data_IF_812986272956
#
_entry.id   IF_812986272956
#
_cell.length_a   1.000
_cell.length_b   1.000
_cell.length_c   1.000
_cell.angle_alpha   90.00
_cell.angle_beta   90.00
_cell.angle_gamma   90.00
#
_symmetry.space_group_name_H-M   'P 1'
#
loop_
_entity.id
_entity.type
_entity.pdbx_description
1 polymer ?
#
# COMPACT_ATOMS: atom_id res chain seq x y z
N UNK A 1 -13.33 28.37 32.25
CA UNK A 1 -12.03 27.98 31.82
C UNK A 1 -12.10 26.20 31.84
N UNK A 2 -12.64 25.85 30.87
CA UNK A 2 -12.66 24.23 30.29
C UNK A 2 -10.81 24.10 29.90
N UNK A 3 -10.48 23.19 30.71
CA UNK A 3 -9.44 22.12 30.70
C UNK A 3 -9.64 21.69 29.30
N UNK A 4 -9.17 22.45 28.13
CA UNK A 4 -8.73 21.96 27.02
C UNK A 4 -8.27 21.10 26.94
N UNK A 5 -8.68 19.85 26.75
CA UNK A 5 -7.91 18.22 27.19
C UNK A 5 -6.99 18.16 25.83
N UNK A 6 -6.02 19.00 25.99
CA UNK A 6 -4.71 19.04 24.64
C UNK A 6 -4.12 17.53 24.33
N UNK A 7 -4.59 17.06 23.08
CA UNK A 7 -4.01 15.96 22.32
C UNK A 7 -2.60 15.38 22.69
N UNK A 8 -2.62 14.01 23.24
CA UNK A 8 -1.31 13.86 23.54
C UNK A 8 -1.04 12.71 22.38
N UNK A 9 -0.15 13.50 21.54
CA UNK A 9 0.17 12.68 20.49
C UNK A 9 1.52 11.77 20.39
N UNK A 10 1.96 11.78 21.64
CA UNK A 10 2.93 11.05 21.80
C UNK A 10 2.29 9.53 22.07
N UNK A 11 1.45 9.56 22.90
CA UNK A 11 0.78 8.20 23.39
C UNK A 11 -0.33 7.52 22.26
N UNK A 12 -1.11 8.70 21.26
CA UNK A 12 -1.23 8.35 20.11
C UNK A 12 -0.99 7.52 19.27
N UNK A 13 0.55 7.94 18.94
CA UNK A 13 1.38 7.57 17.82
C UNK A 13 2.22 6.15 18.40
N UNK A 14 2.36 5.93 19.81
CA UNK A 14 2.48 4.69 20.09
C UNK A 14 1.27 3.93 20.61
N UNK A 15 0.11 4.41 20.35
CA UNK A 15 -1.10 3.26 20.17
C UNK A 15 -0.98 2.56 18.86
N UNK A 16 -0.82 4.03 17.66
CA UNK A 16 -0.64 3.31 16.42
C UNK A 16 -0.08 2.46 16.15
N UNK A 17 1.41 2.74 16.43
CA UNK A 17 2.58 1.91 16.18
C UNK A 17 2.55 0.09 16.86
N UNK A 18 1.88 0.18 17.65
CA UNK A 18 1.11 -1.30 18.78
C UNK A 18 0.19 -2.01 17.98
N UNK A 19 -1.07 -0.92 17.26
CA UNK A 19 -2.32 -1.68 16.70
C UNK A 19 -1.64 -2.11 15.02
N UNK A 20 -0.12 -1.63 14.25
CA UNK A 20 0.41 -2.39 13.40
C UNK A 20 0.71 -3.22 13.02
N UNK A 21 1.54 -3.20 14.43
CA UNK A 21 2.16 -4.56 14.90
C UNK A 21 1.15 -5.51 15.04
N UNK A 22 0.21 -5.58 15.64
CA UNK A 22 -0.60 -6.91 15.65
C UNK A 22 -1.35 -6.63 14.33
N UNK A 23 -1.37 -6.08 13.39
CA UNK A 23 -2.22 -5.87 12.09
C UNK A 23 -1.29 -6.95 11.30
N UNK A 24 -0.50 -6.26 11.18
CA UNK A 24 0.57 -6.71 10.20
C UNK A 24 1.34 -7.89 10.73
N UNK A 25 1.16 -8.51 11.95
CA UNK A 25 1.36 -9.77 12.62
C UNK A 25 0.16 -10.53 12.29
N UNK A 26 -0.86 -10.22 12.30
CA UNK A 26 -2.17 -11.28 11.91
C UNK A 26 -1.92 -11.69 10.11
N UNK A 27 -1.74 -10.51 9.44
CA UNK A 27 -1.83 -10.61 7.94
C UNK A 27 -0.48 -11.53 7.72
N UNK A 28 0.74 -11.23 8.18
CA UNK A 28 1.36 -11.96 7.76
C UNK A 28 1.32 -13.74 8.28
N UNK A 29 0.99 -13.78 9.33
CA UNK A 29 0.42 -15.35 9.56
C UNK A 29 -0.58 -15.72 9.33
N UNK A 30 -1.61 -14.96 8.82
CA UNK A 30 -2.99 -15.74 8.01
C UNK A 30 -2.94 -16.00 6.64
N UNK A 31 -2.00 -14.79 6.15
CA UNK A 31 -1.82 -14.51 4.66
C UNK A 31 -1.28 -15.96 4.07
N UNK A 32 -2.06 -16.97 3.11
CA UNK A 32 -1.42 -17.68 2.05
C UNK A 32 -0.12 -17.75 1.05
N UNK A 33 -0.37 -16.40 0.62
CA UNK A 33 1.00 -15.52 0.00
C UNK A 33 1.75 -15.37 1.20
N UNK A 34 1.88 -15.00 1.98
CA UNK A 34 2.85 -14.91 3.19
C UNK A 34 3.53 -15.63 3.16
N UNK A 35 2.96 -16.76 3.65
CA UNK A 35 2.79 -18.35 3.99
C UNK A 35 3.89 -18.66 2.60
N UNK A 36 3.57 -18.51 1.49
CA UNK A 36 4.32 -19.59 0.57
C UNK A 36 6.13 -18.80 0.07
N UNK A 37 5.66 -17.30 0.36
CA UNK A 37 7.04 -16.77 0.29
C UNK A 37 8.04 -17.37 1.45
N UNK A 38 7.33 -16.91 2.42
CA UNK A 38 8.66 -17.75 3.71
C UNK A 38 8.61 -18.64 3.63
N UNK A 39 8.04 -19.86 2.87
CA UNK A 39 8.62 -20.88 3.02
C UNK A 39 9.45 -21.01 1.97
N UNK A 40 9.31 -20.57 1.26
CA UNK A 40 10.19 -20.18 -0.25
C UNK A 40 9.91 -21.15 -1.37
N UNK A 41 8.08 -21.36 -1.50
CA UNK A 41 7.36 -21.65 -2.14
C UNK A 41 6.91 -20.90 -3.61
N UNK A 42 7.17 -19.67 -3.22
CA UNK A 42 6.61 -18.81 -4.01
C UNK A 42 7.32 -18.69 -5.57
N UNK A 43 6.37 -18.88 -6.56
CA UNK A 43 6.98 -18.68 -8.36
C UNK A 43 7.01 -17.25 -8.61
N UNK A 44 7.67 -16.82 -9.81
CA UNK A 44 7.90 -15.73 -10.99
C UNK A 44 6.30 -15.61 -10.63
N UNK A 45 5.18 -16.34 -11.01
CA UNK A 45 3.72 -16.03 -11.62
C UNK A 45 3.22 -15.58 -10.51
N UNK A 46 2.94 -15.91 -9.30
CA UNK A 46 2.51 -15.40 -7.94
C UNK A 46 2.85 -14.00 -7.26
N UNK A 47 4.19 -13.68 -8.14
CA UNK A 47 5.23 -12.58 -7.62
C UNK A 47 4.49 -11.28 -8.76
N UNK A 48 4.40 -11.97 -9.96
CA UNK A 48 3.72 -11.24 -11.17
C UNK A 48 2.01 -11.08 -11.22
N UNK A 49 1.13 -11.58 -10.32
CA UNK A 49 0.56 -11.19 -10.16
C UNK A 49 0.38 -10.10 -8.81
N UNK A 50 0.75 -10.88 -7.90
CA UNK A 50 1.55 -9.48 -6.68
C UNK A 50 1.82 -7.99 -7.40
N UNK A 51 2.75 -8.09 -8.04
CA UNK A 51 3.24 -7.13 -8.63
C UNK A 51 2.30 -5.95 -9.75
N UNK A 52 1.00 -6.31 -10.64
CA UNK A 52 -0.17 -6.31 -10.81
C UNK A 52 -0.50 -5.92 -10.53
N UNK A 53 -1.22 -6.12 -9.27
CA UNK A 53 -2.46 -5.75 -8.22
C UNK A 53 -1.92 -4.25 -7.62
N UNK A 54 -0.26 -4.53 -7.53
CA UNK A 54 0.23 -3.21 -6.68
C UNK A 54 0.67 -2.34 -7.92
N UNK A 55 0.99 -2.51 -9.24
CA UNK A 55 0.23 -1.52 -10.55
C UNK A 55 -0.87 -0.90 -10.03
N UNK A 56 -1.69 -1.99 -9.73
CA UNK A 56 -3.52 -1.18 -10.25
C UNK A 56 -3.62 -0.09 -8.74
N UNK A 57 -3.44 -0.47 -7.84
CA UNK A 57 -3.48 0.85 -6.61
C UNK A 57 -2.70 1.39 -6.33
N UNK A 58 -1.53 1.41 -6.51
CA UNK A 58 -0.53 2.54 -7.03
C UNK A 58 -0.41 3.38 -7.89
N UNK A 59 -0.99 3.18 -8.89
CA UNK A 59 -1.80 4.39 -9.87
C UNK A 59 -2.48 5.16 -9.56
N UNK A 60 -3.64 4.71 -8.75
CA UNK A 60 -3.89 5.65 -7.60
C UNK A 60 -3.96 6.48 -7.05
N UNK A 61 -2.57 6.19 -5.99
CA UNK A 61 -1.83 6.84 -4.78
C UNK A 61 -2.08 8.32 -4.94
N UNK A 62 -0.99 8.79 -5.87
CA UNK A 62 -1.25 10.23 -6.29
C UNK A 62 -2.33 10.88 -6.28
N UNK A 63 -3.57 10.50 -7.43
CA UNK A 63 -4.86 10.78 -7.72
C UNK A 63 -5.39 11.15 -6.23
N UNK A 64 -5.50 9.86 -5.51
CA UNK A 64 -6.26 10.10 -4.15
C UNK A 64 -5.56 10.93 -3.57
N UNK A 65 -4.59 11.43 -3.24
CA UNK A 65 -3.57 12.12 -2.18
C UNK A 65 -4.00 13.55 -2.91
N UNK A 66 -3.92 14.05 -4.06
CA UNK A 66 -4.18 15.43 -4.61
C UNK A 66 -5.89 15.53 -4.51
N UNK A 67 -6.57 14.56 -4.42
CA UNK A 67 -8.34 14.72 -4.61
C UNK A 67 -8.50 15.09 -3.01
N UNK A 68 -7.28 14.59 -1.95
CA UNK A 68 -7.66 15.35 -0.19
C UNK A 68 -7.05 17.17 -0.29
N UNK A 69 -6.55 17.47 -1.55
CA UNK A 69 -6.10 19.20 -1.07
C UNK A 69 -6.98 19.67 -2.14
N UNK A 70 -8.00 19.01 -3.06
CA UNK A 70 -9.27 19.88 -3.51
C UNK A 70 -10.34 20.41 -2.43
N UNK A 71 -9.96 19.82 -1.04
CA UNK A 71 -11.22 19.70 -0.30
C UNK A 71 -11.73 21.06 0.08
N UNK A 72 -12.90 21.99 0.25
CA UNK A 72 -13.09 23.01 0.63
C UNK A 72 -12.84 22.79 2.44
N UNK A 73 -12.99 21.78 2.94
CA UNK A 73 -13.13 21.97 4.43
C UNK A 73 -11.87 21.69 5.20
N UNK A 74 -10.71 21.52 4.34
CA UNK A 74 -9.57 21.80 4.62
C UNK A 74 -8.93 23.22 5.20
N UNK A 75 -9.12 23.79 6.40
CA UNK A 75 -7.95 24.95 6.90
C UNK A 75 -6.75 25.02 7.07
N UNK A 76 -6.28 23.42 7.07
CA UNK A 76 -4.52 24.15 7.42
C UNK A 76 -4.10 23.54 5.65
N UNK A 77 -3.46 25.50 5.88
CA UNK A 77 -2.67 25.49 4.72
C UNK A 77 -1.18 24.18 4.32
N UNK A 78 -0.63 24.15 5.98
CA UNK A 78 0.66 23.20 5.57
C UNK A 78 0.05 21.57 5.54
N UNK A 79 -1.25 21.11 5.99
CA UNK A 79 -1.72 19.58 5.07
C UNK A 79 -2.15 20.00 3.70
N UNK A 80 -2.87 21.22 3.06
CA UNK A 80 -3.20 21.24 2.08
C UNK A 80 -1.79 21.01 1.37
N UNK A 81 -0.80 21.43 1.58
CA UNK A 81 0.57 21.81 0.73
C UNK A 81 1.03 20.38 0.51
N UNK A 82 1.84 19.74 1.72
CA UNK A 82 1.60 18.65 1.96
C UNK A 82 0.83 17.38 0.90
N UNK A 83 -0.59 17.92 0.97
CA UNK A 83 -1.42 17.02 0.03
C UNK A 83 -1.03 17.04 -1.41
N UNK A 84 -0.38 17.73 -1.82
CA UNK A 84 0.17 18.28 -3.41
C UNK A 84 0.90 17.76 -3.58
N UNK A 85 2.06 17.98 -3.04
CA UNK A 85 3.71 17.81 -2.79
C UNK A 85 3.66 16.20 -3.21
N UNK A 86 3.45 15.83 -1.87
CA UNK A 86 3.71 14.01 -1.69
C UNK A 86 2.90 13.41 -2.91
N UNK A 87 1.75 13.95 -3.26
CA UNK A 87 1.09 13.52 -4.61
C UNK A 87 1.71 13.69 -5.65
N UNK A 88 2.54 15.11 -5.72
CA UNK A 88 3.38 14.91 -7.00
C UNK A 88 4.57 13.80 -7.18
N UNK A 89 5.17 13.72 -5.86
CA UNK A 89 6.07 12.35 -5.58
C UNK A 89 5.82 11.28 -5.73
N UNK A 90 4.66 10.68 -5.32
CA UNK A 90 3.96 9.68 -5.91
C UNK A 90 3.35 9.54 -7.23
N UNK A 91 3.62 10.13 -8.20
CA UNK A 91 3.97 10.09 -9.29
C UNK A 91 4.84 8.90 -10.41
N UNK A 92 4.12 8.12 -10.78
CA UNK A 92 4.75 6.76 -12.12
C UNK A 92 5.36 5.90 -11.03
N UNK A 93 5.51 5.93 -9.29
CA UNK A 93 5.66 4.62 -8.62
C UNK A 93 4.96 3.62 -9.26
N UNK A 94 3.79 3.19 -9.99
CA UNK A 94 3.01 2.63 -10.68
C UNK A 94 3.63 1.83 -11.07
N UNK A 95 4.93 2.72 -12.25
CA UNK A 95 5.70 2.06 -13.46
C UNK A 95 6.71 1.12 -12.48
N UNK A 96 7.49 1.38 -11.71
CA UNK A 96 8.18 0.18 -11.04
C UNK A 96 7.67 -1.10 -11.12
N UNK A 97 6.47 -0.77 -10.88
CA UNK A 97 5.83 -2.49 -10.42
C UNK A 97 5.79 -3.03 -11.57
N UNK A 98 5.73 -2.65 -12.52
CA UNK A 98 4.85 -2.66 -13.60
C UNK A 98 6.45 -3.30 -14.63
N UNK A 99 7.41 -1.98 -14.22
CA UNK A 99 8.82 -2.94 -14.54
C UNK A 99 9.06 -4.01 -13.75
N UNK A 100 8.94 -4.44 -12.86
CA UNK A 100 9.53 -5.34 -12.35
C UNK A 100 8.67 -6.89 -13.12
N UNK A 101 7.26 -6.88 -13.33
CA UNK A 101 6.87 -8.04 -13.90
C UNK A 101 7.94 -8.00 -15.17
N UNK A 102 7.78 -7.47 -16.05
CA UNK A 102 8.54 -7.18 -17.47
C UNK A 102 10.16 -7.53 -16.90
N UNK A 103 10.73 -7.09 -16.24
CA UNK A 103 12.44 -7.14 -16.01
C UNK A 103 12.66 -8.73 -15.81
N UNK A 104 11.45 -9.53 -15.31
CA UNK A 104 11.39 -11.29 -15.22
C UNK A 104 10.81 -11.94 -16.43
N UNK A 105 10.37 -11.43 -17.26
CA UNK A 105 9.97 -12.12 -18.44
C UNK A 105 8.28 -12.21 -18.80
N UNK A 106 7.53 -11.94 -17.99
CA UNK A 106 6.32 -12.24 -18.00
C UNK A 106 5.31 -10.82 -18.12
N UNK A 107 5.76 -9.84 -18.51
CA UNK A 107 4.79 -8.99 -19.54
C UNK A 107 5.42 -8.56 -20.51
N UNK A 108 4.51 -8.32 -22.02
CA UNK A 108 5.04 -7.64 -23.02
C UNK A 108 5.77 -6.18 -22.76
N UNK A 109 6.14 -5.21 -23.06
CA UNK A 109 6.10 -3.87 -23.33
C UNK A 109 4.94 -3.21 -23.83
N UNK A 110 4.26 -3.85 -24.73
CA UNK A 110 2.99 -3.37 -25.10
C UNK A 110 1.40 -4.36 -24.59
N UNK A 111 1.75 -4.75 -23.74
CA UNK A 111 0.79 -5.69 -22.94
C UNK A 111 0.27 -4.78 -21.90
N UNK A 112 -0.60 -4.92 -21.67
CA UNK A 112 -1.95 -3.95 -20.51
C UNK A 112 -1.92 -4.97 -19.65
N UNK A 113 -1.87 -5.08 -18.26
CA UNK A 113 -2.64 -6.16 -17.17
C UNK A 113 -4.03 -6.10 -17.49
N UNK A 114 -4.52 -6.76 -17.02
CA UNK A 114 -5.80 -7.34 -16.64
C UNK A 114 -7.25 -6.49 -16.03
N UNK A 115 -8.04 -6.00 -15.70
CA UNK A 115 -8.59 -5.00 -14.81
C UNK A 115 -8.21 -5.85 -13.27
N UNK A 116 -7.93 -4.94 -12.18
CA UNK A 116 -7.74 -5.00 -11.13
C UNK A 116 -8.88 -6.36 -10.12
N UNK A 117 -8.48 -7.34 -9.84
CA UNK A 117 -8.75 -7.78 -8.58
C UNK A 117 -9.89 -7.37 -8.06
N UNK A 118 -10.90 -8.05 -7.89
CA UNK A 118 -11.92 -7.28 -6.55
C UNK A 118 -11.77 -6.52 -5.23
N UNK A 119 -10.65 -6.96 -4.73
CA UNK A 119 -9.99 -6.89 -3.56
C UNK A 119 -9.28 -5.68 -4.08
N UNK A 120 -8.57 -5.61 -4.67
CA UNK A 120 -7.84 -4.25 -5.14
C UNK A 120 -8.98 -2.88 -5.91
N UNK A 121 -9.55 -3.39 -6.31
CA UNK A 121 -10.96 -2.42 -6.79
C UNK A 121 -11.45 -1.67 -5.21
N UNK A 122 -11.71 -2.32 -4.18
CA UNK A 122 -11.82 -2.48 -3.61
C UNK A 122 -11.28 -1.51 -2.37
N UNK A 123 -9.82 -1.79 -2.48
CA UNK A 123 -9.06 -0.46 -1.90
C UNK A 123 -8.97 0.91 -2.47
N UNK A 124 -9.14 0.42 -3.53
CA UNK A 124 -9.02 1.93 -4.61
C UNK A 124 -10.12 2.70 -4.22
N UNK A 125 -11.20 1.89 -4.36
CA UNK A 125 -12.64 2.39 -4.07
C UNK A 125 -13.10 3.56 -2.59
N UNK A 126 -12.33 2.68 -1.85
CA UNK A 126 -12.27 3.05 -0.39
C UNK A 126 -11.21 3.91 -0.45
N UNK A 127 -10.20 3.96 -1.20
CA UNK A 127 -9.00 4.86 -0.85
C UNK A 127 -9.78 6.58 -1.01
N UNK A 128 -10.23 6.58 -2.84
CA UNK A 128 -11.08 7.62 -3.21
C UNK A 128 -11.94 8.32 -2.19
N UNK A 129 -13.03 7.27 -1.40
CA UNK A 129 -13.93 7.69 -0.55
C UNK A 129 -14.00 8.58 0.18
N UNK A 130 -12.64 7.85 0.99
CA UNK A 130 -12.13 8.31 2.33
C UNK A 130 -11.34 10.02 2.24
N UNK A 131 -10.53 10.22 0.71
CA UNK A 131 -10.30 11.17 0.29
C UNK A 131 -10.82 12.34 -0.33
N UNK A 132 -12.67 12.07 -0.36
CA UNK A 132 -13.31 12.97 -1.00
C UNK A 132 -14.20 13.11 0.30
N UNK A 133 -14.69 12.13 1.37
CA UNK A 133 -15.71 12.35 2.09
C UNK A 133 -15.59 12.57 3.20
N UNK A 134 -16.29 12.27 4.61
CA UNK A 134 -16.38 11.90 5.93
C UNK A 134 -14.76 12.91 6.44
N UNK A 135 -13.93 13.14 7.25
CA UNK A 135 -13.23 14.11 8.29
C UNK A 135 -11.74 14.23 7.01
N UNK A 136 -11.37 14.88 6.52
CA UNK A 136 -10.51 15.86 5.39
C UNK A 136 -8.72 14.79 6.53
N UNK A 137 -8.63 14.67 7.48
CA UNK A 137 -7.79 13.96 7.96
C UNK A 137 -7.29 12.69 8.30
N UNK A 138 -8.72 11.30 8.01
CA UNK A 138 -8.09 10.33 7.68
C UNK A 138 -7.61 9.43 6.84
N UNK A 139 -7.31 10.24 5.66
CA UNK A 139 -6.09 9.94 4.82
C UNK A 139 -4.98 9.69 5.25
N UNK A 140 -4.28 10.07 6.08
CA UNK A 140 -3.35 10.03 7.20
C UNK A 140 -3.00 9.08 7.58
N UNK A 141 -3.88 8.36 8.28
CA UNK A 141 -4.07 7.12 8.49
C UNK A 141 -3.36 5.88 7.30
N UNK A 142 -3.68 5.74 6.24
CA UNK A 142 -2.81 5.02 4.95
C UNK A 142 -1.47 5.58 4.76
N UNK A 143 -1.35 7.09 4.83
CA UNK A 143 0.00 7.34 4.95
C UNK A 143 0.66 6.48 5.87
N UNK A 144 0.32 6.78 6.97
CA UNK A 144 0.93 6.67 8.51
C UNK A 144 1.39 5.20 8.11
N UNK A 145 0.31 4.12 7.63
CA UNK A 145 1.24 2.31 7.94
C UNK A 145 2.18 2.15 6.53
N UNK A 146 1.29 2.97 5.48
CA UNK A 146 2.19 3.01 4.07
C UNK A 146 3.91 3.21 4.21
N UNK A 147 4.32 4.47 4.51
CA UNK A 147 5.39 4.54 4.69
C UNK A 147 6.34 4.81 5.99
N UNK A 148 5.33 3.89 7.03
CA UNK A 148 5.99 2.69 8.17
C UNK A 148 6.20 1.30 7.62
N UNK A 149 6.28 1.05 6.34
CA UNK A 149 5.70 -0.17 5.94
C UNK A 149 6.69 -1.55 6.66
N UNK A 150 7.65 -0.63 5.19
CA UNK A 150 9.38 -1.46 4.99
C UNK A 150 9.62 -2.51 5.89
N UNK A 151 10.14 -2.29 7.62
CA UNK A 151 10.34 -3.29 8.36
C UNK A 151 9.49 -4.39 8.33
N UNK A 152 8.09 -4.23 8.56
CA UNK A 152 7.33 -5.42 8.38
C UNK A 152 7.08 -6.37 7.23
N UNK A 153 7.65 -5.92 6.01
CA UNK A 153 7.64 -6.40 5.27
C UNK A 153 8.69 -7.03 4.07
N UNK A 154 10.05 -6.27 4.61
CA UNK A 154 11.62 -7.11 4.42
C UNK A 154 11.89 -8.48 4.59
N UNK A 155 11.27 -9.04 5.39
CA UNK A 155 11.45 -10.60 5.71
C UNK A 155 10.35 -11.23 4.36
N UNK A 156 9.44 -10.73 4.04
CA UNK A 156 8.69 -11.08 2.77
C UNK A 156 9.18 -10.63 1.39
N UNK A 157 10.05 -9.30 1.19
CA UNK A 157 11.08 -9.61 0.37
C UNK A 157 12.12 -9.83 0.23
N UNK A 158 12.78 -10.09 1.08
CA UNK A 158 14.14 -10.89 1.05
C UNK A 158 13.86 -12.58 0.72
N UNK A 159 12.74 -13.07 1.42
CA UNK A 159 12.44 -14.40 0.86
C UNK A 159 11.89 -14.47 -0.45
N UNK A 160 11.40 -13.44 -1.13
CA UNK A 160 11.04 -13.57 -2.70
C UNK A 160 12.31 -13.50 -3.34
N UNK A 161 13.35 -12.30 -3.09
CA UNK A 161 14.11 -12.30 -3.42
C UNK A 161 15.08 -13.34 -3.86
N UNK A 162 15.46 -13.99 -2.45
CA UNK A 162 16.23 -15.44 -2.25
C UNK A 162 15.56 -16.55 -3.10
N UNK A 163 14.04 -17.03 -3.07
CA UNK A 163 13.63 -18.04 -3.72
C UNK A 163 13.80 -18.21 -5.30
N UNK A 164 13.38 -16.96 -5.86
CA UNK A 164 13.16 -16.55 -7.37
C UNK A 164 14.98 -16.19 -7.60
N UNK A 165 15.78 -15.76 -7.05
CA UNK A 165 17.08 -15.08 -7.39
C UNK A 165 17.08 -14.10 -8.23
N UNK A 166 16.15 -12.93 -7.70
CA UNK A 166 15.54 -11.81 -8.37
C UNK A 166 17.27 -11.03 -7.60
N UNK A 167 17.77 -10.27 -9.14
CA UNK A 167 18.28 -9.19 -8.92
C UNK A 167 18.02 -7.65 -8.56
N UNK A 168 18.52 -6.48 -8.12
CA UNK A 168 17.48 -5.40 -7.87
C UNK A 168 17.28 -4.50 -8.34
N UNK A 169 17.10 -4.62 -9.86
CA UNK A 169 17.13 -4.32 -11.16
C UNK A 169 14.92 -4.93 -11.44
N UNK A 170 15.26 -6.25 -10.35
CA UNK A 170 13.65 -6.72 -10.43
C UNK A 170 12.78 -6.02 -9.13
N UNK A 171 13.01 -5.65 -8.53
CA UNK A 171 12.84 -5.27 -7.22
C UNK A 171 12.54 -3.70 -6.88
N UNK A 172 12.82 -2.98 -8.43
CA UNK A 172 12.82 -1.60 -8.21
C UNK A 172 11.51 -1.08 -7.42
N UNK A 173 10.41 -1.37 -7.34
CA UNK A 173 9.20 -0.62 -6.83
C UNK A 173 9.84 -0.95 -5.01
N UNK A 174 10.20 -2.06 -4.65
CA UNK A 174 10.30 -2.00 -3.13
C UNK A 174 11.52 -1.42 -2.44
N UNK A 175 12.73 -1.40 -3.62
CA UNK A 175 13.62 -0.42 -3.30
C UNK A 175 13.47 1.30 -3.02
N UNK A 176 12.87 1.51 -4.67
CA UNK A 176 12.55 2.63 -4.04
C UNK A 176 11.63 3.86 -2.73
N UNK A 177 10.86 2.59 -2.48
CA UNK A 177 10.46 2.84 -1.01
C UNK A 177 11.29 2.54 0.44
N UNK A 178 12.28 1.32 0.46
CA UNK A 178 13.13 1.73 1.32
C UNK A 178 13.72 2.23 1.67
N UNK A 179 14.69 3.44 0.90
CA UNK A 179 15.20 4.83 0.76
C UNK A 179 14.57 5.89 1.13
N UNK A 180 13.25 6.37 0.96
CA UNK A 180 12.42 6.98 0.86
C UNK A 180 11.51 7.22 2.03
N UNK A 181 11.42 6.00 2.54
CA UNK A 181 10.24 6.30 3.79
C UNK A 181 10.53 6.76 4.98
N UNK A 182 11.46 6.63 5.32
CA UNK A 182 12.14 7.30 6.71
C UNK A 182 11.25 9.43 7.08
N UNK A 183 11.89 9.46 5.75
CA UNK A 183 11.53 10.70 6.01
C UNK A 183 10.22 11.43 6.18
N UNK A 184 9.75 10.73 4.85
CA UNK A 184 8.14 10.86 5.06
C UNK A 184 7.43 10.48 5.87
N UNK A 185 7.72 9.40 6.82
CA UNK A 185 7.23 8.99 7.96
C UNK A 185 7.02 9.73 8.89
N UNK A 186 8.26 10.90 9.04
CA UNK A 186 7.95 11.71 9.95
C UNK A 186 7.57 12.55 9.46
N UNK A 187 7.28 13.03 8.42
CA UNK A 187 6.61 14.27 7.79
C UNK A 187 5.55 13.77 8.12
N UNK A 188 4.45 12.70 7.71
CA UNK A 188 3.01 12.57 8.16
C UNK A 188 2.96 12.59 9.58
N UNK A 189 3.86 11.84 10.61
CA UNK A 189 3.46 12.14 12.09
C UNK A 189 3.50 14.16 11.92
N UNK A 190 4.68 14.60 11.66
CA UNK A 190 4.64 16.19 11.70
C UNK A 190 3.27 16.98 11.50
N UNK A 191 2.08 16.27 10.35
CA UNK A 191 1.13 16.75 9.90
C UNK A 191 0.11 16.80 10.51
N UNK A 192 -0.23 15.25 10.98
CA UNK A 192 -0.89 14.49 12.10
C UNK A 192 -0.51 15.70 13.25
N UNK A 193 0.46 16.09 13.99
CA UNK A 193 0.67 16.69 14.89
C UNK A 193 0.09 18.22 14.70
N UNK A 194 0.30 18.97 13.86
CA UNK A 194 -0.04 20.47 13.11
C UNK A 194 -1.84 20.86 12.60
N UNK A 195 -2.06 19.14 12.41
CA UNK A 195 -3.44 19.22 11.58
C UNK A 195 -4.64 19.16 12.78
N UNK A 196 -4.57 18.24 14.10
CA UNK A 196 -5.25 17.41 14.43
C UNK A 196 -5.81 18.51 15.72
N UNK A 197 -7.09 18.64 15.60
CA UNK A 197 -7.42 19.48 17.12
C UNK A 197 -8.25 18.79 17.36
N UNK A 198 -9.05 17.18 17.37
CA UNK A 198 -10.14 17.14 18.17
C UNK A 198 -9.19 15.99 18.19
N UNK A 199 -10.07 14.77 19.14
CA UNK A 199 -9.89 13.46 19.14
C UNK A 199 -10.40 12.84 18.24
N UNK A 200 -11.71 13.40 17.94
CA UNK A 200 -12.74 12.71 16.49
C UNK A 200 -11.24 12.34 15.24
N UNK A 201 -10.43 13.53 15.14
CA UNK A 201 -9.63 13.63 13.77
C UNK A 201 -8.64 12.63 14.17
N UNK A 202 -8.14 11.87 15.37
CA UNK A 202 -7.64 10.84 15.51
C UNK A 202 -8.09 9.95 15.73
N UNK A 203 -9.25 9.62 16.09
CA UNK A 203 -10.33 8.45 15.52
C UNK A 203 -9.93 8.37 14.00
N UNK A 204 -10.51 9.37 13.42
CA UNK A 204 -10.79 8.81 11.97
C UNK A 204 -9.50 8.87 11.50
N UNK A 205 -8.21 9.14 11.55
CA UNK A 205 -6.99 8.44 11.50
C UNK A 205 -6.77 6.50 11.33
N UNK A 206 -7.02 6.61 12.99
CA UNK A 206 -6.91 5.15 13.40
C UNK A 206 -7.65 4.12 12.91
N UNK A 207 -8.78 4.61 12.36
CA UNK A 207 -10.13 3.88 11.89
C UNK A 207 -9.57 3.93 10.25
N UNK A 208 -9.04 4.53 9.27
CA UNK A 208 -8.76 4.34 8.21
C UNK A 208 -7.69 4.08 7.75
N UNK A 209 -6.63 3.90 9.15
CA UNK A 209 -5.20 2.84 9.13
C UNK A 209 -5.78 1.71 9.32
N UNK A 210 -6.45 1.48 10.16
CA UNK A 210 -7.00 -0.12 10.46
C UNK A 210 -7.63 -0.91 9.06
N UNK A 211 -8.48 0.18 8.56
CA UNK A 211 -9.14 -0.70 7.34
C UNK A 211 -8.54 -1.02 6.40
N UNK A 212 -8.08 0.31 5.72
CA UNK A 212 -7.03 0.22 4.60
C UNK A 212 -6.04 -0.31 4.71
N UNK A 213 -5.22 -0.48 6.18
CA UNK A 213 -4.30 -2.49 6.00
C UNK A 213 -5.15 -3.61 6.41
N UNK A 214 -6.34 -3.75 6.43
CA UNK A 214 -6.94 -4.64 6.47
C UNK A 214 -7.63 -4.63 4.93
N UNK A 215 -7.80 -4.17 4.34
CA UNK A 215 -8.05 -4.03 2.83
C UNK A 215 -7.08 -4.56 1.78
N UNK A 216 -5.66 -4.39 2.27
CA UNK A 216 -4.45 -4.70 1.61
C UNK A 216 -4.16 -6.15 2.06
N UNK A 217 -4.61 -6.58 3.37
CA UNK A 217 -4.23 -7.96 3.88
C UNK A 217 -5.24 -8.64 2.46
N UNK A 218 -6.47 -8.11 2.08
CA UNK A 218 -7.84 -8.91 1.64
C UNK A 218 -6.82 -8.89 -0.06
N UNK A 219 -6.31 -7.79 -0.08
CA UNK A 219 -5.65 -7.72 -1.66
C UNK A 219 -4.83 -9.09 -1.92
N UNK A 220 -3.83 -9.43 -0.37
CA UNK A 220 -2.93 -10.38 -0.69
C UNK A 220 -3.51 -11.79 -0.85
N UNK A 221 -4.59 -12.22 -0.05
CA UNK A 221 -5.63 -13.24 -0.33
C UNK A 221 -6.13 -13.64 -1.57
N UNK A 222 -6.61 -12.51 -2.34
CA UNK A 222 -7.38 -12.26 -3.58
C UNK A 222 -6.43 -12.88 -4.19
N UNK A 223 -5.13 -12.16 -4.12
CA UNK A 223 -3.59 -12.76 -5.61
C UNK A 223 -3.58 -14.31 -5.00
N UNK A 224 -3.00 -14.64 -4.23
CA UNK A 224 -3.16 -16.21 -3.48
C UNK A 224 -4.32 -16.90 -4.68
N UNK A 225 -5.34 -16.65 -4.15
CA UNK A 225 -6.63 -17.54 -4.57
C UNK A 225 -6.60 -17.27 -6.54
N UNK A 226 -6.38 -16.26 -6.73
CA UNK A 226 -5.96 -16.19 -8.45
C UNK A 226 -4.90 -17.26 -8.89
N UNK A 227 -3.85 -17.05 -8.11
CA UNK A 227 -2.53 -17.93 -8.05
C UNK A 227 -2.91 -19.24 -8.29
N UNK A 228 -3.92 -19.29 -7.02
CA UNK A 228 -4.08 -21.15 -7.42
C UNK A 228 -5.29 -21.74 -9.16
N UNK A 229 -6.41 -20.69 -8.74
CA UNK A 229 -6.98 -21.18 -10.34
C UNK A 229 -6.29 -20.83 -11.59
N UNK A 230 -4.75 -19.94 -11.08
CA UNK A 230 -3.74 -20.18 -12.49
C UNK A 230 -3.33 -21.34 -12.47
N UNK A 231 -2.92 -21.86 -11.59
CA UNK A 231 -2.10 -23.25 -11.53
C UNK A 231 -3.09 -24.19 -11.87
N UNK A 232 -4.51 -24.23 -11.63
CA UNK A 232 -5.34 -25.35 -11.54
C UNK A 232 -6.43 -25.39 -12.68
N UNK A 233 -5.95 -24.31 -13.73
CA UNK A 233 -6.51 -23.62 -14.66
C UNK A 233 -7.82 -23.46 -15.09
N UNK A 234 -8.59 -23.28 -13.86
CA UNK A 234 -9.58 -22.85 -13.42
C UNK A 234 -10.43 -20.88 -14.08
N UNK A 235 -8.95 -20.52 -13.75
CA UNK A 235 -9.15 -19.23 -14.69
C UNK A 235 -7.90 -18.65 -15.50
N UNK A 236 -8.09 -18.04 -16.63
CA UNK A 236 -7.59 -17.83 -17.56
C UNK A 236 -7.06 -16.27 -17.67
N UNK A 237 -7.59 -15.85 -16.49
CA UNK A 237 -7.26 -14.63 -16.37
C UNK A 237 -5.72 -13.76 -16.54
N UNK A 238 -4.58 -14.32 -15.84
CA UNK A 238 -3.39 -14.34 -15.70
C UNK A 238 -2.56 -15.74 -16.71
N UNK A 239 -3.31 -16.42 -17.52
CA UNK A 239 -2.78 -17.71 -18.12
C UNK A 239 -1.76 -16.82 -18.92
N UNK A 240 -1.67 -15.78 -19.70
CA UNK A 240 -0.08 -15.58 -20.29
C UNK A 240 1.52 -15.28 -19.33
N UNK A 241 0.96 -15.50 -18.02
CA UNK A 241 2.24 -15.46 -17.04
C UNK A 241 2.67 -16.86 -17.19
N UNK A 242 1.94 -17.52 -17.73
CA UNK A 242 2.34 -19.49 -18.04
C UNK A 242 2.87 -19.58 -19.06
N UNK A 243 3.08 -18.68 -20.29
CA UNK A 243 4.29 -18.38 -21.56
C UNK A 243 5.69 -17.19 -20.90
N UNK A 244 6.40 -17.60 -21.00
CA UNK A 244 7.71 -17.18 -21.00
C UNK A 244 7.23 -15.92 -22.43
N UNK A 245 7.30 -14.85 -21.95
CA UNK A 245 8.12 -13.94 -23.34
C UNK A 245 9.27 -13.91 -23.82
N UNK A 246 8.69 -14.44 -25.52
CA UNK A 246 9.92 -14.61 -26.38
C UNK A 246 10.66 -13.51 -26.88
#
# INVERSE_FOLDING_TARGET
MTTENQLNFDVFFAQLDSKLDHLWSEIIKSSPLAKSVLSGEATKELYAIYMIETYHYTSHNARNQALVGTRQDIESLPYLKFCLEHAADEIGHERMALHDVRSIGLLNIQDKPPRPLFATETLISYLYWISLTGNPLQRLGYSYWAESCYHYIDPLIQGIRQTLNLQPAQLTFFIAHSDIDADHFEHVKAIIRRSCKTESDLEAIEYALETTLKLTGQMLDAVYDEYQKLLSGTSNRYSFLLQAVS
#
